data_IF_121938800797
#
_entry.id   IF_121938800797
#
_cell.length_a   1.000
_cell.length_b   1.000
_cell.length_c   1.000
_cell.angle_alpha   90.00
_cell.angle_beta   90.00
_cell.angle_gamma   90.00
#
_symmetry.space_group_name_H-M   'P 1'
#
loop_
_entity.id
_entity.type
_entity.pdbx_description
1 polymer ?
#
# COMPACT_ATOMS: atom_id res chain seq x y z
N UNK A 1 5.15 23.02 10.68
CA UNK A 1 4.54 22.11 10.14
C UNK A 1 6.38 22.23 8.71
N UNK A 2 7.04 20.73 9.09
CA UNK A 2 7.92 20.47 8.08
C UNK A 2 7.52 19.76 7.01
N UNK A 3 7.74 19.99 6.24
CA UNK A 3 7.44 19.91 4.36
C UNK A 3 8.55 18.42 4.23
N UNK A 4 8.16 17.22 3.82
CA UNK A 4 9.41 16.54 4.14
C UNK A 4 9.02 15.61 2.91
N UNK A 5 9.87 15.03 1.56
CA UNK A 5 9.98 14.18 1.03
C UNK A 5 10.29 12.17 1.53
N UNK A 6 8.56 12.03 1.51
CA UNK A 6 8.98 10.87 2.39
C UNK A 6 9.12 9.63 1.22
N UNK A 7 10.31 8.83 1.52
CA UNK A 7 10.25 7.70 1.04
C UNK A 7 9.13 6.65 1.72
N UNK A 8 8.61 5.54 0.38
CA UNK A 8 7.83 4.41 1.11
C UNK A 8 7.76 3.34 -0.38
N UNK A 9 7.64 2.27 0.77
CA UNK A 9 7.20 1.01 0.11
C UNK A 9 5.84 0.19 -0.03
N UNK A 10 5.89 0.07 -1.85
CA UNK A 10 4.15 -0.73 -1.26
C UNK A 10 4.47 -1.83 -2.14
N UNK A 11 3.74 -2.77 -1.79
CA UNK A 11 3.67 -4.64 -2.13
C UNK A 11 2.25 -4.61 -3.07
N UNK A 12 2.83 -4.87 -4.51
CA UNK A 12 1.59 -5.55 -5.41
C UNK A 12 1.81 -6.86 -4.57
N UNK A 13 0.51 -7.55 -3.94
CA UNK A 13 0.42 -9.01 -4.13
C UNK A 13 -1.28 -8.89 -5.22
N UNK A 14 -0.57 -10.04 -6.22
CA UNK A 14 -1.50 -10.30 -6.60
C UNK A 14 -2.20 -11.60 -6.66
N UNK A 15 -3.15 -11.37 -7.59
CA UNK A 15 -4.36 -12.75 -7.25
C UNK A 15 -5.35 -12.82 -8.38
N UNK A 16 -4.66 -13.50 -9.63
CA UNK A 16 -5.61 -13.74 -10.89
C UNK A 16 -5.30 -12.13 -11.12
N UNK A 17 -6.71 -11.42 -11.64
CA UNK A 17 -6.85 -9.73 -12.32
C UNK A 17 -6.81 -8.75 -10.75
N UNK A 18 -6.21 -9.29 -9.59
CA UNK A 18 -6.79 -8.84 -8.46
C UNK A 18 -5.61 -8.24 -7.60
N UNK A 19 -5.56 -7.06 -6.91
CA UNK A 19 -4.36 -7.07 -6.06
C UNK A 19 -4.94 -6.36 -4.64
N UNK A 20 -4.39 -6.75 -3.88
CA UNK A 20 -4.42 -6.17 -2.20
C UNK A 20 -4.21 -4.49 -2.24
N UNK A 21 -5.41 -4.25 -1.26
CA UNK A 21 -5.91 -2.96 -1.09
C UNK A 21 -5.89 -2.55 0.24
N UNK A 22 -5.85 -1.34 0.87
CA UNK A 22 -5.89 -0.64 1.79
C UNK A 22 -7.03 0.52 1.02
N UNK A 23 -8.45 0.75 1.89
CA UNK A 23 -9.35 1.76 1.49
C UNK A 23 -8.80 2.85 2.62
N UNK A 24 -8.75 4.35 1.56
CA UNK A 24 -8.84 5.76 2.48
C UNK A 24 -10.51 6.49 2.07
N UNK A 25 -9.95 7.81 2.92
CA UNK A 25 -11.19 8.85 2.44
C UNK A 25 -10.45 9.75 2.84
N UNK A 26 -10.43 10.91 1.49
CA UNK A 26 -10.23 12.21 2.21
C UNK A 26 -11.23 13.06 1.70
N UNK A 27 -12.06 13.51 2.99
CA UNK A 27 -13.21 14.03 3.50
C UNK A 27 -12.91 15.54 3.25
N UNK A 28 -12.32 16.15 2.41
CA UNK A 28 -12.12 17.23 2.48
C UNK A 28 -12.94 17.68 0.61
N UNK A 29 -12.08 16.43 0.12
CA UNK A 29 -12.23 16.18 -1.49
C UNK A 29 -13.32 15.94 -1.62
N UNK A 30 -14.15 15.05 -0.59
CA UNK A 30 -14.90 13.99 -0.76
C UNK A 30 -14.68 12.82 -1.68
N UNK A 31 -13.37 12.49 -2.00
CA UNK A 31 -12.91 11.23 -2.51
C UNK A 31 -12.42 9.88 -1.60
N UNK A 32 -12.81 8.89 -2.35
CA UNK A 32 -12.17 7.65 -1.82
C UNK A 32 -10.53 7.45 -2.50
N UNK A 33 -10.06 6.98 -2.27
CA UNK A 33 -8.77 5.87 -2.75
C UNK A 33 -8.47 4.84 -2.15
N UNK A 34 -7.74 3.98 -2.69
CA UNK A 34 -6.90 2.68 -2.30
C UNK A 34 -5.53 2.84 -2.75
N UNK A 35 -4.79 1.93 -1.85
CA UNK A 35 -3.47 1.96 -1.51
C UNK A 35 -2.87 0.48 -1.43
N UNK A 36 -2.34 0.14 -2.05
CA UNK A 36 -1.20 -1.10 -1.84
C UNK A 36 -0.85 -1.02 -0.71
N UNK A 37 -1.05 -2.35 0.24
CA UNK A 37 -0.16 -2.27 1.62
C UNK A 37 1.57 -2.10 1.47
N UNK A 38 1.62 -1.31 2.52
CA UNK A 38 3.17 -0.69 2.80
C UNK A 38 3.54 0.13 4.13
N UNK A 39 4.22 1.08 3.50
CA UNK A 39 4.67 2.27 4.76
C UNK A 39 6.10 2.83 4.38
N UNK A 40 6.30 3.39 5.56
CA UNK A 40 7.00 4.26 5.02
C UNK A 40 8.60 3.39 5.26
N UNK A 41 9.38 3.81 4.72
CA UNK A 41 10.92 3.43 4.83
C UNK A 41 12.21 3.81 5.98
N UNK A 42 12.38 3.58 6.37
CA UNK A 42 13.10 3.95 7.31
C UNK A 42 14.54 4.06 7.21
N UNK A 43 15.30 4.96 7.98
CA UNK A 43 16.69 5.25 7.51
C UNK A 43 17.68 3.92 8.28
N UNK A 44 18.44 3.37 6.93
CA UNK A 44 18.86 2.15 7.10
C UNK A 44 18.38 1.62 6.13
N UNK A 45 17.08 1.01 5.91
CA UNK A 45 16.46 0.42 5.36
C UNK A 45 16.48 0.10 3.75
N UNK A 46 16.38 -0.90 3.01
CA UNK A 46 16.16 -0.91 1.61
C UNK A 46 14.52 -1.00 1.67
N UNK A 47 14.14 -1.06 0.61
CA UNK A 47 12.66 -0.76 0.23
C UNK A 47 12.15 -2.22 0.89
N UNK A 48 12.88 -3.70 -0.09
CA UNK A 48 12.28 -4.57 0.22
C UNK A 48 11.96 -4.86 1.94
N UNK A 49 12.80 -4.63 2.55
CA UNK A 49 13.53 -4.92 4.15
C UNK A 49 12.16 -4.00 5.17
N UNK A 50 11.73 -2.81 4.19
CA UNK A 50 10.33 -2.01 4.76
C UNK A 50 9.37 -2.59 4.30
N UNK A 51 9.00 -3.50 3.29
CA UNK A 51 7.65 -3.89 2.83
C UNK A 51 7.94 -4.78 3.96
N UNK A 52 8.80 -5.92 3.96
CA UNK A 52 8.38 -7.39 5.06
C UNK A 52 8.13 -6.68 6.07
N UNK A 53 9.10 -5.50 6.85
CA UNK A 53 8.63 -5.03 8.13
C UNK A 53 7.02 -4.50 8.39
N UNK A 54 6.83 -3.75 7.42
CA UNK A 54 5.38 -3.41 7.51
C UNK A 54 3.83 -4.59 7.09
N UNK A 55 4.64 -5.45 6.42
CA UNK A 55 3.42 -6.40 6.08
C UNK A 55 3.42 -7.30 7.88
N UNK A 56 4.69 -7.54 8.11
CA UNK A 56 5.22 -8.30 9.66
C UNK A 56 4.32 -7.74 10.44
N UNK A 57 4.19 -6.52 10.50
CA UNK A 57 3.44 -5.34 11.35
C UNK A 57 1.76 -5.56 11.02
N UNK A 58 1.50 -4.89 10.28
CA UNK A 58 0.42 -5.03 9.91
C UNK A 58 -0.51 -6.19 9.54
N UNK A 59 0.23 -7.32 8.65
CA UNK A 59 -0.68 -8.63 8.08
C UNK A 59 0.15 -10.04 9.43
N UNK A 60 0.89 -9.55 10.43
CA UNK A 60 1.50 -10.74 11.47
C UNK A 60 2.22 -11.86 10.36
N UNK A 61 2.54 -11.72 9.37
CA UNK A 61 3.18 -12.90 8.65
C UNK A 61 4.44 -12.43 7.32
N UNK A 62 4.75 -13.59 6.90
CA UNK A 62 5.90 -12.93 6.43
C UNK A 62 5.52 -13.27 4.36
N UNK A 63 6.98 -12.49 4.07
CA UNK A 63 6.47 -12.31 2.41
C UNK A 63 7.76 -13.26 2.30
N UNK A 64 7.75 -13.88 0.60
CA UNK A 64 8.73 -14.07 0.32
C UNK A 64 9.83 -12.77 -0.34
N UNK A 65 10.65 -13.07 -1.05
CA UNK A 65 11.58 -12.05 -1.24
C UNK A 65 10.68 -11.28 -2.46
N UNK A 66 10.30 -9.66 -1.84
CA UNK A 66 10.13 -9.06 -2.74
C UNK A 66 10.99 -8.15 -4.02
N UNK A 67 10.23 -7.89 -5.36
CA UNK A 67 11.05 -7.51 -6.47
C UNK A 67 10.52 -5.85 -6.86
N UNK A 68 12.18 -5.56 -6.84
CA UNK A 68 11.61 -4.06 -6.93
C UNK A 68 11.07 -3.63 -8.55
N UNK A 69 9.97 -3.20 -8.84
CA UNK A 69 9.53 -2.89 -9.62
C UNK A 69 9.77 -1.50 -10.77
N UNK A 70 9.36 -0.43 -10.18
CA UNK A 70 9.49 0.86 -10.08
C UNK A 70 9.81 1.69 -9.24
N UNK A 71 10.29 2.95 -9.04
CA UNK A 71 10.17 3.97 -8.14
C UNK A 71 9.31 5.04 -8.58
N UNK A 72 8.24 6.11 -8.35
CA UNK A 72 7.52 6.69 -8.68
C UNK A 72 7.71 8.00 -8.21
N UNK A 73 7.73 9.48 -8.41
CA UNK A 73 7.63 10.88 -7.74
C UNK A 73 6.12 10.78 -7.72
N UNK A 74 6.07 11.17 -6.56
CA UNK A 74 4.25 12.00 -6.38
C UNK A 74 4.04 12.93 -5.40
N UNK A 75 3.91 13.90 -6.17
CA UNK A 75 2.90 15.16 -5.11
C UNK A 75 1.29 14.79 -5.00
N UNK A 76 0.72 14.95 -4.04
CA UNK A 76 -0.31 15.16 -4.00
C UNK A 76 -1.15 16.00 -2.37
N UNK A 77 -2.42 16.30 -2.54
CA UNK A 77 -2.67 16.84 -1.42
C UNK A 77 -3.86 15.85 -0.80
N UNK A 78 -3.18 15.61 1.03
CA UNK A 78 -4.44 15.48 2.06
C UNK A 78 -5.33 15.55 2.80
N UNK A 79 -6.49 15.85 2.11
CA UNK A 79 -6.96 16.25 3.12
C UNK A 79 -6.48 18.00 3.46
N UNK A 80 -5.98 18.50 2.43
CA UNK A 80 -5.72 19.81 2.58
C UNK A 80 -4.16 20.39 2.83
N UNK A 81 -3.53 18.96 2.94
CA UNK A 81 -2.12 19.13 3.23
C UNK A 81 -1.28 18.80 2.14
N UNK A 82 -0.22 19.45 1.51
CA UNK A 82 0.67 18.88 0.23
C UNK A 82 1.49 17.90 1.35
N UNK A 83 1.01 16.75 0.05
CA UNK A 83 2.42 15.18 0.35
C UNK A 83 3.50 15.12 -0.82
N UNK A 84 4.52 14.58 -1.04
CA UNK A 84 5.29 14.64 -1.23
C UNK A 84 5.64 12.97 -0.54
N UNK A 85 5.92 12.14 -1.81
CA UNK A 85 6.50 10.68 -1.82
C UNK A 85 7.20 10.05 -3.18
N UNK A 86 8.22 9.75 -2.65
CA UNK A 86 9.26 8.78 -3.63
C UNK A 86 8.46 7.12 -3.23
N UNK A 87 8.00 6.84 -3.89
CA UNK A 87 6.81 5.60 -4.19
C UNK A 87 7.81 4.58 -4.25
N UNK A 88 8.32 3.32 -3.51
CA UNK A 88 8.99 2.41 -4.26
C UNK A 88 8.19 0.75 -4.60
N UNK A 89 7.68 0.82 -5.30
CA UNK A 89 6.63 0.05 -5.53
C UNK A 89 7.38 -2.11 -6.19
N UNK A 90 6.84 -2.60 -5.24
CA UNK A 90 7.57 -4.15 -5.56
C UNK A 90 6.94 -5.05 -5.42
N UNK A 91 6.78 -6.28 -6.54
CA UNK A 91 6.43 -7.43 -6.62
C UNK A 91 6.40 -8.02 -5.37
N UNK A 92 5.23 -8.57 -4.47
CA UNK A 92 5.52 -9.07 -2.79
C UNK A 92 4.31 -10.48 -3.16
N UNK A 93 4.97 -11.54 -2.69
CA UNK A 93 3.73 -12.63 -2.40
C UNK A 93 3.92 -13.31 -0.99
N UNK A 94 3.03 -13.49 -0.48
CA UNK A 94 2.54 -14.07 1.04
C UNK A 94 3.16 -15.33 0.31
N UNK A 95 3.80 -16.25 1.63
CA UNK A 95 4.46 -17.30 1.95
C UNK A 95 3.13 -18.34 2.42
N UNK A 96 2.00 -17.80 3.13
CA UNK A 96 1.03 -18.38 3.31
C UNK A 96 0.27 -18.62 2.08
N UNK A 97 -0.40 -19.19 1.32
CA UNK A 97 -1.38 -19.10 -0.01
C UNK A 97 -2.47 -18.99 0.49
N UNK A 98 -2.57 -18.85 2.36
CA UNK A 98 -4.18 -19.17 2.62
C UNK A 98 -4.61 -17.85 2.25
N UNK A 99 -3.90 -16.74 1.86
CA UNK A 99 -4.42 -15.05 1.91
C UNK A 99 -5.08 -15.14 0.92
N UNK A 100 -4.49 -16.00 -0.28
CA UNK A 100 -5.22 -15.71 -1.66
C UNK A 100 -6.49 -15.86 -1.69
N UNK A 101 -7.14 -17.17 -0.47
CA UNK A 101 -8.25 -17.53 -0.72
C UNK A 101 -9.12 -16.51 0.17
N UNK A 102 -8.56 -15.69 1.43
CA UNK A 102 -9.09 -14.75 1.67
C UNK A 102 -10.19 -13.69 0.78
N UNK A 103 -11.57 -13.03 1.46
CA UNK A 103 -12.05 -12.29 0.82
C UNK A 103 -11.63 -11.09 1.31
N UNK A 104 -10.99 -10.95 2.80
CA UNK A 104 -10.27 -9.57 2.83
C UNK A 104 -9.30 -10.22 3.68
N UNK A 105 -8.12 -9.59 4.10
CA UNK A 105 -7.45 -9.20 5.19
C UNK A 105 -7.16 -8.46 5.86
N UNK A 106 -7.27 -9.10 7.02
CA UNK A 106 -7.53 -8.09 8.26
C UNK A 106 -5.95 -7.43 8.87
N UNK A 107 -5.97 -6.20 9.18
CA UNK A 107 -5.11 -5.61 9.63
C UNK A 107 -4.70 -5.33 11.01
N UNK A 108 -3.39 -5.52 11.48
CA UNK A 108 -3.57 -5.13 12.69
C UNK A 108 -2.69 -4.21 13.02
N UNK A 109 -3.38 -3.27 13.21
CA UNK A 109 -2.89 -1.21 13.10
C UNK A 109 -3.42 -0.83 14.66
N UNK A 110 -2.91 -0.57 15.55
CA UNK A 110 -3.39 0.14 16.88
C UNK A 110 -4.10 1.25 16.13
N UNK A 111 -5.38 1.23 16.87
CA UNK A 111 -6.38 2.66 16.51
C UNK A 111 -7.04 2.41 14.98
N UNK A 112 -6.53 1.58 14.86
CA UNK A 112 -7.32 0.95 13.38
C UNK A 112 -7.58 -0.19 12.73
N UNK A 113 -9.50 -0.37 12.37
CA UNK A 113 -9.70 -2.11 12.82
C UNK A 113 -10.03 -2.07 11.49
N UNK A 114 -8.78 -1.52 10.19
CA UNK A 114 -9.56 -1.95 9.00
C UNK A 114 -9.01 -3.03 8.28
N UNK A 115 -9.31 -3.62 6.86
CA UNK A 115 -9.02 -4.75 6.39
C UNK A 115 -8.62 -4.09 5.04
N UNK A 116 -7.51 -5.24 4.41
CA UNK A 116 -7.22 -5.05 2.84
C UNK A 116 -8.06 -6.07 2.00
N UNK A 117 -8.68 -5.78 0.59
CA UNK A 117 -9.87 -6.38 -0.12
C UNK A 117 -8.99 -7.07 -1.20
N UNK A 118 -9.34 -8.00 -2.01
CA UNK A 118 -8.81 -7.94 -3.37
C UNK A 118 -9.21 -7.23 -4.47
N UNK A 119 -8.84 -6.40 -5.24
CA UNK A 119 -10.03 -5.45 -5.80
C UNK A 119 -9.08 -5.42 -7.57
N UNK A 120 -10.06 -5.80 -8.29
CA UNK A 120 -9.72 -6.00 -10.01
C UNK A 120 -9.17 -4.51 -10.39
N UNK A 121 -7.99 -5.29 -11.51
CA UNK A 121 -7.01 -4.00 -11.54
C UNK A 121 -7.58 -3.18 -12.51
N UNK A 122 -8.84 -3.72 -13.44
CA UNK A 122 -9.26 -2.79 -14.12
C UNK A 122 -10.11 -1.65 -13.52
N UNK A 123 -10.20 -1.62 -11.93
CA UNK A 123 -11.78 -1.15 -11.57
C UNK A 123 -10.03 0.53 -11.20
N UNK A 124 -9.16 0.56 -11.75
CA UNK A 124 -8.21 1.47 -11.48
C UNK A 124 -7.92 2.24 -12.79
N UNK A 125 -8.37 1.93 -13.44
CA UNK A 125 -8.00 2.35 -15.25
C UNK A 125 -8.94 3.78 -15.39
N UNK A 126 -8.22 4.64 -15.14
CA UNK A 126 -9.02 5.80 -15.97
C UNK A 126 -10.90 6.26 -14.95
N UNK A 127 -10.58 5.59 -14.22
CA UNK A 127 -11.88 5.90 -13.27
C UNK A 127 -12.09 6.97 -12.00
N UNK A 128 -13.07 6.78 -11.10
CA UNK A 128 -12.88 7.36 -9.78
C UNK A 128 -11.82 6.93 -8.59
N UNK A 129 -12.19 5.52 -8.78
CA UNK A 129 -10.83 4.94 -8.27
C UNK A 129 -9.60 5.12 -8.22
N UNK A 130 -9.03 6.30 -7.80
CA UNK A 130 -7.61 6.11 -7.91
C UNK A 130 -6.87 5.26 -6.79
N UNK A 131 -5.56 5.17 -7.34
CA UNK A 131 -4.47 4.80 -6.07
C UNK A 131 -4.17 6.11 -5.84
N UNK A 132 -4.01 6.48 -4.57
CA UNK A 132 -2.87 7.08 -4.39
C UNK A 132 -1.56 6.95 -4.27
N UNK A 133 -1.16 8.24 -5.26
CA UNK A 133 0.57 8.32 -5.79
C UNK A 133 1.26 8.13 -5.00
#
# INVERSE_FOLDING_TARGET
MSSTIRPIAIGIFRCDDRILVGHGHDVLKGERFCRPPGGAIEFGERAAEALRREIREEVRDEIAEPHLLAVLESTFALEGVPMHELVFVLEARFLDTHFYQLPQVAVYEPGWDGHLTWELLDWFRGGPNAFIP
#
